data_IF_596743454737
#
_entry.id   IF_596743454737
#
_cell.length_a   1.000
_cell.length_b   1.000
_cell.length_c   1.000
_cell.angle_alpha   90.00
_cell.angle_beta   90.00
_cell.angle_gamma   90.00
#
_symmetry.space_group_name_H-M   'P 1'
#
loop_
_entity.id
_entity.type
_entity.pdbx_description
1 polymer ?
#
# COMPACT_ATOMS: atom_id res chain seq x y z
N UNK A 1 16.56 1.43 -21.38
CA UNK A 1 16.24 0.56 -21.27
C UNK A 1 15.51 -0.34 -20.46
N UNK A 2 16.89 -0.60 -20.14
CA UNK A 2 16.73 -1.05 -18.87
C UNK A 2 15.79 -0.75 -17.95
N UNK A 3 15.49 0.20 -17.59
CA UNK A 3 15.15 0.73 -16.75
C UNK A 3 13.70 0.16 -16.66
N UNK A 4 13.08 0.27 -17.91
CA UNK A 4 11.91 -0.01 -18.41
C UNK A 4 11.87 -1.41 -18.41
N UNK A 5 12.83 -2.25 -18.14
CA UNK A 5 12.43 -3.75 -18.00
C UNK A 5 12.53 -3.70 -16.15
N UNK A 6 13.41 -3.10 -15.20
CA UNK A 6 12.90 -2.63 -13.90
C UNK A 6 11.37 -2.62 -13.65
N UNK A 7 11.23 -1.91 -14.18
CA UNK A 7 9.74 -1.83 -13.86
C UNK A 7 8.79 -2.27 -14.53
N UNK A 8 9.12 -3.28 -15.45
CA UNK A 8 8.16 -4.16 -16.27
C UNK A 8 8.24 -5.54 -14.61
N UNK A 9 9.47 -5.74 -14.27
CA UNK A 9 9.45 -6.49 -13.15
C UNK A 9 8.10 -6.10 -11.74
N UNK A 10 8.53 -4.70 -11.50
CA UNK A 10 7.85 -4.43 -10.35
C UNK A 10 6.45 -3.52 -11.14
N UNK A 11 5.37 -4.75 -11.27
CA UNK A 11 4.18 -4.64 -11.97
C UNK A 11 3.57 -4.19 -10.73
N UNK A 12 1.94 -3.69 -10.75
CA UNK A 12 1.63 -3.84 -9.34
C UNK A 12 0.68 -4.59 -9.13
N UNK A 13 -0.19 -5.85 -9.70
CA UNK A 13 0.40 -6.88 -9.39
C UNK A 13 1.30 -7.86 -8.33
N UNK A 14 2.45 -7.72 -8.93
CA UNK A 14 3.64 -8.39 -8.38
C UNK A 14 3.52 -7.75 -6.75
N UNK A 15 3.75 -6.50 -6.68
CA UNK A 15 3.92 -5.48 -5.59
C UNK A 15 3.32 -5.99 -4.55
N UNK A 16 1.89 -5.91 -5.05
CA UNK A 16 0.58 -6.29 -3.94
C UNK A 16 0.50 -7.61 -3.52
N UNK A 17 1.33 -8.83 -4.42
CA UNK A 17 1.59 -10.59 -3.62
C UNK A 17 2.58 -10.24 -3.00
N UNK A 18 3.65 -9.71 -3.45
CA UNK A 18 4.88 -9.68 -2.48
C UNK A 18 4.61 -8.96 -1.00
N UNK A 19 3.83 -7.66 -1.09
CA UNK A 19 3.27 -6.99 0.30
C UNK A 19 3.08 -7.56 0.91
N UNK A 20 1.71 -8.18 0.64
CA UNK A 20 0.81 -9.18 1.13
C UNK A 20 1.58 -10.17 1.70
N UNK A 21 2.48 -10.99 1.23
CA UNK A 21 3.02 -12.14 1.38
C UNK A 21 4.00 -11.82 2.95
N UNK A 22 4.63 -10.52 2.61
CA UNK A 22 5.09 -10.12 3.80
C UNK A 22 4.37 -9.44 5.29
N UNK A 23 3.09 -9.00 4.57
CA UNK A 23 2.41 -8.70 5.69
C UNK A 23 1.77 -9.56 6.54
N UNK A 24 1.06 -10.67 5.94
CA UNK A 24 0.83 -11.71 6.49
C UNK A 24 1.68 -12.66 7.00
N UNK A 25 2.93 -12.35 6.94
CA UNK A 25 4.16 -12.88 7.37
C UNK A 25 4.93 -12.54 8.99
N UNK A 26 4.13 -11.17 8.98
CA UNK A 26 4.41 -10.38 9.84
C UNK A 26 5.86 -9.70 9.51
N UNK A 27 5.88 -9.66 8.50
CA UNK A 27 7.37 -9.16 8.07
C UNK A 27 6.84 -7.58 7.20
N UNK A 28 6.49 -6.56 8.87
CA UNK A 28 5.82 -5.31 8.62
C UNK A 28 6.85 -4.80 7.89
N UNK A 29 8.15 -4.56 7.90
CA UNK A 29 9.47 -3.93 7.51
C UNK A 29 9.52 -3.83 5.92
N UNK A 30 9.46 -4.98 5.91
CA UNK A 30 9.55 -5.67 3.92
C UNK A 30 8.13 -5.19 3.16
N UNK A 31 7.09 -5.29 3.99
CA UNK A 31 5.61 -5.21 3.28
C UNK A 31 6.00 -3.71 3.39
N UNK A 32 5.86 -2.71 3.88
CA UNK A 32 5.96 -1.44 4.20
C UNK A 32 6.43 -1.01 2.67
N UNK A 33 7.94 -1.62 2.47
CA UNK A 33 8.31 -1.06 1.61
C UNK A 33 7.92 -1.35 -0.01
N UNK A 34 6.84 -2.53 -0.05
CA UNK A 34 6.60 -2.95 -1.37
C UNK A 34 5.00 -2.03 -1.19
N UNK A 35 4.22 -2.21 -0.14
CA UNK A 35 3.29 -1.01 -0.41
C UNK A 35 3.76 0.29 -0.94
N UNK A 36 4.78 0.67 -0.66
CA UNK A 36 4.75 2.15 -0.98
C UNK A 36 5.04 2.40 -2.38
N UNK A 37 6.16 1.53 -2.93
CA UNK A 37 6.07 1.49 -3.95
C UNK A 37 4.41 1.44 -4.84
N UNK A 38 3.79 0.25 -4.76
CA UNK A 38 2.53 -0.26 -5.10
C UNK A 38 1.81 0.96 -5.30
N UNK A 39 1.34 1.79 -4.29
CA UNK A 39 0.78 3.31 -4.24
C UNK A 39 1.30 4.27 -4.53
N UNK A 40 2.59 4.21 -5.19
CA UNK A 40 3.31 5.15 -5.71
C UNK A 40 3.13 5.08 -7.13
N UNK A 41 3.25 3.64 -7.80
CA UNK A 41 2.75 3.33 -9.32
C UNK A 41 1.09 2.86 -9.15
N UNK A 42 0.37 2.39 -8.35
CA UNK A 42 -1.25 3.12 -8.64
C UNK A 42 -1.61 3.28 -6.82
N UNK A 43 -2.03 4.51 -7.51
CA UNK A 43 -2.64 5.05 -6.30
C UNK A 43 -3.66 5.33 -6.36
N UNK A 44 -4.49 4.45 -7.29
CA UNK A 44 -6.00 4.12 -7.27
C UNK A 44 -5.90 3.11 -6.46
N UNK A 45 -5.25 1.94 -6.16
CA UNK A 45 -5.16 0.68 -5.35
C UNK A 45 -6.53 0.37 -4.10
N UNK A 46 -7.21 -0.53 -4.00
CA UNK A 46 -8.16 -0.36 -3.25
C UNK A 46 -8.04 -0.10 -1.78
N UNK A 47 -8.98 0.71 -1.15
CA UNK A 47 -8.63 0.87 -0.21
C UNK A 47 -7.73 0.13 0.87
N UNK A 48 -8.13 -0.89 1.03
CA UNK A 48 -7.54 -1.97 2.18
C UNK A 48 -5.98 -2.26 1.89
N UNK A 49 -5.19 -1.70 0.46
CA UNK A 49 -3.68 -1.70 0.91
C UNK A 49 -3.46 -0.30 1.31
N UNK A 50 -4.26 0.79 1.68
CA UNK A 50 -3.58 2.18 2.33
C UNK A 50 -3.79 1.46 3.68
N UNK A 51 -4.77 0.74 3.84
CA UNK A 51 -4.58 -0.01 5.37
C UNK A 51 -3.91 -0.48 5.68
N UNK A 52 -3.29 -1.78 5.27
CA UNK A 52 -2.18 -2.62 4.92
C UNK A 52 -1.07 -1.99 5.36
N UNK A 53 -0.70 -0.76 4.69
CA UNK A 53 0.14 -0.08 4.26
C UNK A 53 0.65 0.82 5.61
N UNK A 54 -0.64 1.29 6.12
CA UNK A 54 -0.57 2.13 7.76
C UNK A 54 -0.38 1.22 8.42
N UNK A 55 -1.15 -0.01 8.59
CA UNK A 55 -0.44 -0.78 9.87
C UNK A 55 1.04 -1.18 9.77
N UNK A 56 1.19 -1.33 8.58
CA UNK A 56 2.99 -2.09 8.28
C UNK A 56 3.95 -0.89 8.63
N UNK A 57 3.41 0.56 8.44
CA UNK A 57 4.56 1.86 8.85
C UNK A 57 3.95 1.80 10.59
N UNK A 58 3.19 1.60 11.25
CA UNK A 58 2.86 1.55 12.74
C UNK A 58 3.81 0.73 13.16
N UNK A 59 3.75 -0.62 13.09
CA UNK A 59 4.33 -1.67 13.27
C UNK A 59 6.13 -1.30 13.12
N UNK A 60 6.39 -0.22 12.19
CA UNK A 60 7.71 -0.40 12.20
C UNK A 60 8.41 1.21 13.33
N UNK A 61 7.03 1.58 13.63
CA UNK A 61 7.61 2.89 14.18
C UNK A 61 7.36 4.79 13.11
N UNK A 62 6.51 4.51 12.71
CA UNK A 62 6.73 5.21 11.62
C UNK A 62 5.17 5.69 11.25
N UNK A 63 4.88 6.09 12.71
CA UNK A 63 3.55 6.50 13.26
C UNK A 63 2.87 7.64 12.52
N UNK A 64 3.72 8.96 11.84
CA UNK A 64 2.89 9.97 11.39
C UNK A 64 2.35 9.72 10.16
N UNK A 65 3.59 8.73 9.25
CA UNK A 65 3.09 8.47 7.85
C UNK A 65 1.54 7.60 8.09
N UNK A 66 1.69 6.70 8.85
CA UNK A 66 0.79 5.44 9.32
C UNK A 66 0.08 6.30 9.16
N UNK A 67 -0.43 7.19 10.35
CA UNK A 67 -1.78 8.44 10.22
C UNK A 67 -2.12 9.20 9.27
N UNK A 68 -1.19 9.37 8.35
CA UNK A 68 -1.22 9.79 6.74
C UNK A 68 -2.18 8.75 6.10
N UNK A 69 -1.39 8.04 6.37
CA UNK A 69 -1.92 6.73 5.49
C UNK A 69 -3.77 6.03 5.89
N UNK A 70 -3.82 6.27 6.91
CA UNK A 70 -4.78 6.12 7.72
C UNK A 70 -6.40 7.01 7.52
N UNK A 71 -5.86 8.40 6.91
CA UNK A 71 -6.42 9.49 6.62
C UNK A 71 -7.17 9.17 5.32
N UNK A 72 -6.44 8.60 4.45
CA UNK A 72 -6.65 8.17 3.01
C UNK A 72 -7.35 7.22 3.06
N UNK A 73 -7.30 6.37 3.36
CA UNK A 73 -8.02 5.17 3.74
C UNK A 73 -9.21 5.27 4.09
N UNK A 74 -9.57 5.79 5.27
CA UNK A 74 -10.22 6.66 5.66
C UNK A 74 -11.57 7.26 4.63
N UNK A 75 -10.76 8.29 3.48
CA UNK A 75 -11.23 9.38 2.56
C UNK A 75 -11.92 8.19 1.86
N UNK A 76 -10.96 7.14 0.76
CA UNK A 76 -11.73 6.44 0.41
C UNK A 76 -12.51 5.87 0.30
N UNK A 77 -13.16 5.08 1.72
CA UNK A 77 -13.88 4.57 1.98
C UNK A 77 -15.20 5.41 2.19
N UNK A 78 -14.92 6.63 2.73
CA UNK A 78 -15.63 7.06 2.22
C UNK A 78 -16.32 7.56 1.18
N UNK A 79 -15.36 7.83 0.13
CA UNK A 79 -16.23 7.88 -1.32
C UNK A 79 -16.84 6.91 -1.42
N UNK A 80 -16.65 6.24 -1.65
CA UNK A 80 -17.00 5.06 -1.94
C UNK A 80 -18.43 4.59 -1.29
N UNK A 81 -18.56 4.75 -0.21
CA UNK A 81 -19.92 4.62 0.52
C UNK A 81 -20.95 5.93 0.05
N UNK A 82 -20.44 6.88 -0.61
CA UNK A 82 -21.07 7.96 -0.60
C UNK A 82 -21.55 7.53 -2.02
N UNK A 83 -20.61 7.12 -2.95
CA UNK A 83 -20.98 6.44 -4.58
C UNK A 83 -22.01 5.92 -4.47
N UNK A 84 -21.84 4.88 -3.75
CA UNK A 84 -23.06 4.05 -3.57
C UNK A 84 -24.63 4.41 -3.42
N UNK A 85 -24.78 5.59 -2.33
CA UNK A 85 -25.94 6.52 -2.27
C UNK A 85 -26.20 6.89 -3.60
#
# INVERSE_FOLDING_TARGET
YMKVVDKGYASADMLKKVGDKHYFNGDMTEAAKFYAQLLEMAPNSEASYYYRYAQSLKETGQTEKANEMMVLFESKNANNRIAKE
#
